data_IF_909046228983
#
_entry.id   IF_909046228983
#
_cell.length_a   1.000
_cell.length_b   1.000
_cell.length_c   1.000
_cell.angle_alpha   90.00
_cell.angle_beta   90.00
_cell.angle_gamma   90.00
#
_symmetry.space_group_name_H-M   'P 1'
#
loop_
_entity.id
_entity.type
_entity.pdbx_description
1 polymer ?
#
# COMPACT_ATOMS: atom_id res chain seq x y z
N UNK A 1 10.66 14.09 -3.57
CA UNK A 1 9.83 14.29 -4.09
C UNK A 1 8.65 12.66 -4.49
N UNK A 2 9.12 12.45 -5.40
CA UNK A 2 8.08 11.04 -5.69
C UNK A 2 8.55 9.72 -4.70
N UNK A 3 9.29 9.71 -3.50
CA UNK A 3 9.25 9.01 -2.55
C UNK A 3 8.21 9.44 -1.47
N UNK A 4 8.14 10.92 -1.14
CA UNK A 4 7.09 11.56 -0.19
C UNK A 4 5.69 11.24 -0.79
N UNK A 5 5.50 11.45 -2.62
CA UNK A 5 4.19 11.19 -3.12
C UNK A 5 3.72 9.75 -2.77
N UNK A 6 4.54 8.92 -2.75
CA UNK A 6 4.61 7.41 -2.69
C UNK A 6 4.01 7.18 -1.21
N UNK A 7 4.62 7.72 -0.25
CA UNK A 7 4.65 7.44 0.79
C UNK A 7 3.07 8.26 1.17
N UNK A 8 2.80 9.44 0.80
CA UNK A 8 1.17 9.72 1.06
C UNK A 8 0.37 9.07 0.31
N UNK A 9 0.67 8.31 -0.77
CA UNK A 9 -0.29 7.19 -1.37
C UNK A 9 -0.56 6.38 -0.65
N UNK A 10 0.79 5.77 0.27
CA UNK A 10 0.16 4.32 0.72
C UNK A 10 -0.32 4.46 2.14
N UNK A 11 -0.14 5.40 2.45
CA UNK A 11 -1.02 6.13 4.00
C UNK A 11 -2.38 6.31 3.73
N UNK A 12 -2.89 7.10 2.86
CA UNK A 12 -4.45 7.50 2.49
C UNK A 12 -4.85 5.46 1.74
N UNK A 13 -3.78 4.78 1.12
CA UNK A 13 -4.58 3.37 1.01
C UNK A 13 -5.07 2.65 2.07
N UNK A 14 -3.67 2.73 2.94
CA UNK A 14 -3.72 2.43 4.43
C UNK A 14 -4.83 2.38 5.36
N UNK A 15 -5.25 3.68 5.34
CA UNK A 15 -6.23 4.06 6.36
C UNK A 15 -7.62 3.78 5.33
N UNK A 16 -7.79 3.97 3.82
CA UNK A 16 -9.01 3.26 3.65
C UNK A 16 -9.18 1.67 3.81
N UNK A 17 -8.05 1.10 3.32
CA UNK A 17 -8.49 -0.65 3.73
C UNK A 17 -8.66 -0.60 5.26
N UNK A 18 -8.56 -0.06 5.94
CA UNK A 18 -8.62 0.02 7.37
C UNK A 18 -10.12 0.45 7.83
N UNK A 19 -10.69 1.29 7.01
CA UNK A 19 -11.91 1.64 7.05
C UNK A 19 -13.28 0.38 6.66
N UNK A 20 -12.57 0.15 5.65
CA UNK A 20 -12.96 -1.15 4.74
C UNK A 20 -13.14 -2.25 5.42
N UNK A 21 -12.46 -2.45 5.83
CA UNK A 21 -12.05 -3.83 6.85
C UNK A 21 -13.14 -3.88 8.21
N UNK A 22 -13.26 -2.38 8.67
CA UNK A 22 -13.75 -2.18 9.38
C UNK A 22 -15.24 -2.20 9.54
N UNK A 23 -15.45 -2.11 8.26
CA UNK A 23 -16.58 -1.98 8.05
C UNK A 23 -17.58 -2.89 7.25
N UNK A 24 -16.94 -3.99 7.28
CA UNK A 24 -17.08 -5.32 6.86
C UNK A 24 -17.98 -5.94 8.37
N UNK A 25 -19.28 -6.34 7.57
CA UNK A 25 -19.55 -7.08 9.14
C UNK A 25 -19.13 -8.16 9.52
N UNK A 26 -19.12 -8.29 10.66
CA UNK A 26 -18.76 -9.53 11.42
C UNK A 26 -19.00 -11.31 10.81
N UNK A 27 -20.29 -10.88 10.74
CA UNK A 27 -22.07 -12.28 10.32
C UNK A 27 -22.16 -12.05 9.22
N UNK A 28 -21.43 -11.22 8.41
CA UNK A 28 -22.55 -11.35 7.14
C UNK A 28 -21.19 -10.50 5.64
N UNK A 29 -20.20 -10.93 5.43
CA UNK A 29 -20.03 -10.57 5.18
C UNK A 29 -19.77 -11.06 3.33
N UNK A 30 -19.64 -10.06 1.82
CA UNK A 30 -20.10 -10.26 0.58
C UNK A 30 -19.19 -10.70 0.24
N UNK A 31 -19.12 -11.11 -1.12
CA UNK A 31 -17.34 -12.18 -1.86
C UNK A 31 -16.78 -10.58 -2.34
N UNK A 32 -18.00 -9.50 -2.51
CA UNK A 32 -17.89 -8.50 -3.51
C UNK A 32 -16.87 -7.44 -2.34
N UNK A 33 -17.09 -7.40 -1.00
CA UNK A 33 -16.43 -6.74 -0.18
C UNK A 33 -15.10 -7.38 0.43
N UNK A 34 -15.14 -8.69 0.06
CA UNK A 34 -13.29 -9.56 0.24
C UNK A 34 -12.69 -8.90 -0.88
N UNK A 35 -12.71 -9.08 -2.31
CA UNK A 35 -12.58 -8.37 -3.40
C UNK A 35 -12.24 -7.59 -3.57
N UNK A 36 -13.00 -6.15 -2.85
CA UNK A 36 -12.29 -4.97 -2.57
C UNK A 36 -11.37 -4.68 -1.64
N UNK A 37 -11.39 -5.57 -0.86
CA UNK A 37 -10.58 -5.49 0.03
C UNK A 37 -8.87 -6.54 -0.10
N UNK A 38 -9.11 -7.22 -1.21
CA UNK A 38 -7.84 -8.12 -1.56
C UNK A 38 -7.10 -6.70 -2.78
N UNK A 39 -8.26 -6.66 -4.09
CA UNK A 39 -7.89 -5.28 -4.39
C UNK A 39 -6.56 -3.81 -3.94
N UNK A 40 -7.14 -3.62 -2.85
CA UNK A 40 -6.69 -1.97 -1.96
C UNK A 40 -5.49 -3.07 -1.29
N UNK A 41 -5.62 -4.46 -1.09
CA UNK A 41 -3.97 -4.82 -0.75
C UNK A 41 -3.07 -5.03 -1.41
N UNK A 42 -3.81 -5.24 -2.55
CA UNK A 42 -2.89 -5.00 -3.97
C UNK A 42 -2.05 -4.46 -4.85
N UNK A 43 -2.82 -3.20 -4.40
CA UNK A 43 -2.26 -1.72 -4.90
C UNK A 43 -1.52 -1.02 -3.42
N UNK A 44 -1.52 -1.57 -2.16
CA UNK A 44 -0.58 -1.27 -1.28
C UNK A 44 0.56 -1.94 -1.65
N UNK A 45 0.88 -3.38 -1.94
CA UNK A 45 2.09 -4.04 -1.80
C UNK A 45 2.58 -3.48 -2.93
N UNK A 46 2.02 -2.74 -4.23
CA UNK A 46 2.41 -2.63 -5.51
C UNK A 46 3.30 -1.47 -5.56
N UNK A 47 2.58 0.10 -4.70
CA UNK A 47 3.37 1.15 -4.26
C UNK A 47 4.60 1.03 -2.99
N UNK A 48 3.93 -0.32 -2.11
CA UNK A 48 5.09 -0.81 -0.85
C UNK A 48 6.55 -0.72 -1.55
N UNK A 49 6.30 -2.09 -2.95
CA UNK A 49 7.67 -2.12 -3.78
C UNK A 49 8.22 -1.03 -4.57
N UNK A 50 7.40 -0.25 -5.29
CA UNK A 50 7.87 1.02 -5.67
C UNK A 50 8.53 1.87 -4.76
N UNK A 51 7.92 2.50 -3.60
CA UNK A 51 8.83 3.16 -2.61
C UNK A 51 9.71 2.70 -2.56
N UNK A 52 10.34 1.11 -2.27
CA UNK A 52 11.39 0.01 -1.77
C UNK A 52 12.26 0.39 -2.83
N UNK A 53 11.92 0.13 -4.17
CA UNK A 53 12.72 0.37 -5.28
C UNK A 53 13.62 1.96 -5.57
N UNK A 54 12.35 3.17 -5.48
CA UNK A 54 12.91 4.12 -5.43
C UNK A 54 13.76 4.43 -4.22
N UNK A 55 13.61 4.02 -3.10
CA UNK A 55 14.33 4.19 -1.74
C UNK A 55 16.03 3.43 -2.09
N UNK A 56 15.94 2.39 -2.70
CA UNK A 56 17.02 1.78 -2.56
C UNK A 56 17.92 2.59 -3.71
N UNK A 57 17.27 2.83 -4.91
CA UNK A 57 17.70 3.50 -5.87
C UNK A 57 18.67 5.28 -5.25
N UNK A 58 17.90 5.52 -4.43
CA UNK A 58 18.26 6.71 -3.50
C UNK A 58 19.76 6.54 -2.96
N UNK A 59 20.07 5.47 -2.39
CA UNK A 59 20.84 4.94 -1.45
C UNK A 59 21.87 4.05 -2.13
N UNK A 60 21.56 4.05 -3.70
CA UNK A 60 22.82 2.58 -3.99
C UNK A 60 24.54 3.48 -4.61
N UNK A 61 24.32 5.03 -4.17
CA UNK A 61 25.50 5.58 -4.79
C UNK A 61 27.03 5.39 -3.93
N UNK A 62 26.36 5.03 -2.38
CA UNK A 62 27.72 4.85 -1.38
C UNK A 62 28.02 3.36 -0.90
N UNK A 63 28.57 2.69 -1.73
CA UNK A 63 29.24 1.67 -1.65
C UNK A 63 30.62 0.79 -2.46
N UNK A 64 31.37 2.19 -2.59
CA UNK A 64 32.33 1.41 -3.50
C UNK A 64 33.53 1.21 -2.60
N UNK A 65 34.50 -0.06 -2.74
CA UNK A 65 35.39 -0.37 -2.65
C UNK A 65 36.30 -1.02 -4.20
#
# INVERSE_FOLDING_TARGET
MENDALQDAIHQLEELLERKKAAVPRHSVRPYQLLEIEELEEELLELKKRKKAVSQSENGLEEGP
#
